data_IF_450688814424
#
_entry.id   IF_450688814424
#
_cell.length_a   1.000
_cell.length_b   1.000
_cell.length_c   1.000
_cell.angle_alpha   90.00
_cell.angle_beta   90.00
_cell.angle_gamma   90.00
#
_symmetry.space_group_name_H-M   'P 1'
#
loop_
_entity.id
_entity.type
_entity.pdbx_description
1 polymer ?
#
# COMPACT_ATOMS: atom_id res chain seq x y z
N UNK A 1 9.28 -2.34 -53.17
CA UNK A 1 10.46 -1.65 -51.67
C UNK A 1 9.73 -0.25 -51.24
N UNK A 2 9.11 0.01 -50.40
CA UNK A 2 8.58 1.04 -49.42
C UNK A 2 7.77 0.73 -48.34
N UNK A 3 8.31 0.22 -47.73
CA UNK A 3 7.20 0.04 -46.80
C UNK A 3 7.35 0.88 -45.64
N UNK A 4 6.48 2.01 -46.14
CA UNK A 4 6.47 2.81 -45.06
C UNK A 4 5.04 2.81 -44.67
N UNK A 5 5.03 1.66 -43.11
CA UNK A 5 4.12 1.22 -42.22
C UNK A 5 4.16 2.24 -41.22
N UNK A 6 3.27 3.01 -41.50
CA UNK A 6 3.05 4.35 -40.38
C UNK A 6 2.14 3.72 -39.05
N UNK A 7 2.45 3.78 -37.90
CA UNK A 7 2.20 3.12 -36.92
C UNK A 7 1.13 3.61 -36.43
N UNK A 8 1.00 4.87 -36.00
CA UNK A 8 0.40 5.80 -35.60
C UNK A 8 -0.33 6.86 -36.95
N UNK A 9 -1.82 6.89 -36.94
CA UNK A 9 -2.41 7.38 -37.71
C UNK A 9 -2.84 8.90 -36.68
N UNK A 10 -2.69 8.74 -36.13
CA UNK A 10 -3.47 10.43 -35.31
C UNK A 10 -1.99 11.02 -33.80
N UNK A 11 -1.12 11.31 -34.23
CA UNK A 11 -0.19 11.73 -33.15
C UNK A 11 -0.85 12.79 -32.21
N UNK A 12 -2.04 13.47 -32.28
CA UNK A 12 -2.76 14.22 -31.34
C UNK A 12 -3.36 13.65 -30.24
N UNK A 13 -4.18 12.49 -30.79
CA UNK A 13 -4.90 11.69 -30.29
C UNK A 13 -4.02 10.76 -29.19
N UNK A 14 -2.54 9.58 -30.04
CA UNK A 14 -1.79 9.35 -29.46
C UNK A 14 -1.40 10.13 -28.08
N UNK A 15 -0.84 11.08 -28.01
CA UNK A 15 0.08 11.94 -26.84
C UNK A 15 -1.39 12.49 -26.05
N UNK A 16 -2.42 12.86 -26.56
CA UNK A 16 -4.09 13.18 -25.39
C UNK A 16 -4.21 11.97 -24.87
N UNK A 17 -4.14 10.82 -25.35
CA UNK A 17 -4.37 9.14 -24.97
C UNK A 17 -3.37 8.71 -23.52
N UNK A 18 -2.22 9.34 -24.32
CA UNK A 18 -1.21 8.78 -22.71
C UNK A 18 -0.91 9.85 -21.68
N UNK A 19 -1.62 10.69 -22.15
CA UNK A 19 -1.62 12.09 -20.87
C UNK A 19 -2.62 11.80 -20.25
N UNK A 20 -3.56 11.73 -20.43
CA UNK A 20 -4.80 11.14 -19.68
C UNK A 20 -4.58 10.04 -19.02
N UNK A 21 -3.83 8.79 -19.37
CA UNK A 21 -3.66 7.79 -18.41
C UNK A 21 -2.18 8.06 -17.79
N UNK A 22 -1.19 8.85 -18.08
CA UNK A 22 -0.31 9.13 -17.29
C UNK A 22 -0.99 10.18 -15.69
N UNK A 23 -1.71 10.73 -16.13
CA UNK A 23 -2.62 11.93 -14.93
C UNK A 23 -3.04 10.92 -14.21
N UNK A 24 -4.28 9.71 -14.75
CA UNK A 24 -4.75 8.73 -13.78
C UNK A 24 -4.29 8.31 -13.10
N UNK A 25 -2.76 7.53 -13.17
CA UNK A 25 -1.42 6.48 -12.64
C UNK A 25 -1.11 7.91 -11.65
N UNK A 26 -0.98 9.06 -11.75
CA UNK A 26 -0.09 10.22 -10.84
C UNK A 26 -0.96 10.53 -9.74
N UNK A 27 -2.50 10.40 -10.15
CA UNK A 27 -3.34 10.95 -8.84
C UNK A 27 -3.49 9.47 -8.27
N UNK A 28 -3.45 8.18 -8.66
CA UNK A 28 -4.12 7.18 -8.26
C UNK A 28 -2.49 6.26 -7.80
N UNK A 29 -1.48 7.01 -7.84
CA UNK A 29 0.12 6.24 -7.39
C UNK A 29 -0.03 6.28 -5.97
N UNK A 30 0.27 4.38 -5.63
CA UNK A 30 0.21 3.52 -4.45
C UNK A 30 1.38 4.00 -3.47
N UNK A 31 2.35 5.23 -3.49
CA UNK A 31 2.94 5.75 -2.57
C UNK A 31 2.97 6.93 -2.20
N UNK A 32 3.16 7.42 -1.31
CA UNK A 32 4.23 6.73 -0.12
C UNK A 32 2.93 5.78 0.88
N UNK A 33 1.95 6.22 0.82
CA UNK A 33 0.98 4.91 1.94
C UNK A 33 0.34 3.89 1.21
N UNK A 34 0.75 2.66 1.98
CA UNK A 34 -0.25 2.20 1.46
C UNK A 34 -1.82 2.10 1.79
N UNK A 35 -2.12 1.88 0.75
CA UNK A 35 -4.21 2.42 1.00
C UNK A 35 -4.53 0.81 1.58
N UNK A 36 -4.85 0.85 3.02
CA UNK A 36 -5.59 -0.76 3.02
C UNK A 36 -6.45 -1.29 2.73
N UNK A 37 -5.89 -2.41 1.98
CA UNK A 37 -6.75 -3.10 1.13
C UNK A 37 -7.87 -3.88 1.89
N UNK A 38 -7.93 -2.83 2.93
CA UNK A 38 -9.50 -3.20 3.90
C UNK A 38 -10.11 -2.09 4.11
N UNK A 39 -9.50 -1.14 3.55
CA UNK A 39 -10.93 0.32 3.55
C UNK A 39 -11.61 0.20 2.52
N UNK A 40 -11.28 -0.42 0.87
CA UNK A 40 -12.09 -0.34 0.00
C UNK A 40 -12.30 -1.85 -0.54
N UNK A 41 -13.63 -2.06 -0.25
CA UNK A 41 -14.33 -3.50 -0.94
C UNK A 41 -14.01 -3.85 -2.00
N UNK A 42 -13.91 -2.73 -2.95
CA UNK A 42 -13.21 -3.20 -4.33
C UNK A 42 -12.76 -2.00 -4.78
N UNK A 43 -11.01 -2.44 -5.82
CA UNK A 43 -10.51 -1.82 -6.24
C UNK A 43 -10.21 -2.06 -7.63
N UNK A 44 -10.23 -1.06 -8.65
CA UNK A 44 -10.05 -1.42 -10.29
C UNK A 44 -8.45 -0.44 -10.53
N UNK A 45 -7.81 -1.19 -10.16
CA UNK A 45 -6.50 -1.01 -11.33
C UNK A 45 -6.07 0.45 -10.35
N UNK A 46 -6.15 0.66 -9.00
CA UNK A 46 -5.39 0.94 -8.14
C UNK A 46 -6.45 2.22 -7.61
N UNK A 47 -7.57 2.37 -8.62
CA UNK A 47 -8.40 3.54 -8.39
C UNK A 47 -9.66 2.87 -7.31
N UNK A 48 -10.19 3.42 -5.84
CA UNK A 48 -11.00 3.10 -5.26
C UNK A 48 -12.61 3.79 -5.63
N UNK A 49 -13.31 2.24 -5.96
CA UNK A 49 -14.76 2.11 -6.57
C UNK A 49 -15.91 2.48 -5.35
N UNK A 50 -15.13 1.79 -4.27
CA UNK A 50 -16.12 2.36 -2.55
C UNK A 50 -15.31 1.81 -1.82
N UNK A 51 -15.24 2.90 -1.03
CA UNK A 51 -14.90 2.68 0.67
C UNK A 51 -16.01 2.88 1.52
N UNK A 52 -15.82 2.38 2.91
CA UNK A 52 -16.67 2.16 4.10
C UNK A 52 -18.04 3.73 4.02
N UNK A 53 -17.46 4.20 3.56
CA UNK A 53 -18.67 5.74 3.65
C UNK A 53 -19.56 5.34 2.55
N UNK A 54 -19.21 4.19 1.57
CA UNK A 54 -20.02 4.45 -0.12
C UNK A 54 -19.12 4.60 -1.28
N UNK A 55 -20.36 4.54 -2.34
CA UNK A 55 -19.67 4.57 -3.87
C UNK A 55 -18.53 6.57 -3.18
N UNK A 56 -17.33 6.25 -4.06
CA UNK A 56 -16.66 7.25 -4.46
C UNK A 56 -16.88 7.85 -5.63
N UNK A 57 -17.75 9.01 -5.86
CA UNK A 57 -17.71 9.50 -7.26
C UNK A 57 -16.44 9.90 -8.27
N UNK A 58 -15.72 10.49 -6.94
CA UNK A 58 -14.17 10.77 -7.67
C UNK A 58 -13.34 9.74 -8.18
N UNK A 59 -13.69 8.29 -7.74
CA UNK A 59 -13.01 6.94 -8.35
C UNK A 59 -13.49 6.55 -10.04
N UNK A 60 -15.03 6.72 -10.02
CA UNK A 60 -16.06 6.41 -11.00
C UNK A 60 -15.23 8.10 -12.09
N UNK A 61 -15.34 9.37 -11.79
CA UNK A 61 -15.12 10.38 -12.47
C UNK A 61 -13.26 9.64 -12.97
N UNK A 62 -12.42 8.95 -12.90
CA UNK A 62 -11.43 9.00 -12.82
C UNK A 62 -11.46 7.52 -13.88
N UNK A 63 -11.64 6.40 -13.59
CA UNK A 63 -12.44 5.61 -14.14
C UNK A 63 -12.65 5.72 -15.44
N UNK A 64 -13.68 6.68 -16.29
CA UNK A 64 -14.26 7.20 -16.82
C UNK A 64 -13.21 7.93 -17.89
N UNK A 65 -12.29 8.54 -17.44
CA UNK A 65 -11.40 9.10 -17.91
C UNK A 65 -10.04 8.31 -18.57
N UNK A 66 -9.65 7.11 -17.40
CA UNK A 66 -9.18 6.16 -18.04
C UNK A 66 -9.52 5.39 -19.60
N UNK A 67 -10.72 4.78 -19.54
CA UNK A 67 -11.23 4.34 -20.53
C UNK A 67 -11.34 5.68 -21.67
N UNK A 68 -11.71 6.77 -21.59
CA UNK A 68 -11.35 7.80 -22.84
C UNK A 68 -9.76 7.33 -23.16
N UNK A 69 -8.79 7.36 -21.94
CA UNK A 69 -7.73 7.60 -22.31
C UNK A 69 -7.09 7.02 -23.45
N UNK A 70 -7.80 5.32 -22.98
CA UNK A 70 -7.23 4.22 -23.60
C UNK A 70 -7.99 4.17 -25.07
N UNK A 71 -9.31 4.49 -25.21
CA UNK A 71 -10.32 4.74 -26.62
C UNK A 71 -8.90 5.86 -27.16
N UNK A 72 -9.04 6.70 -26.45
CA UNK A 72 -7.96 7.49 -27.59
C UNK A 72 -6.59 7.23 -28.04
N UNK A 73 -5.81 6.37 -27.20
CA UNK A 73 -4.77 5.48 -27.58
C UNK A 73 -4.88 4.67 -28.36
N UNK A 74 -5.60 3.64 -28.62
CA UNK A 74 -6.00 2.46 -29.14
C UNK A 74 -6.86 3.46 -31.07
N UNK A 75 -7.77 4.29 -30.83
CA UNK A 75 -8.24 4.52 -32.14
C UNK A 75 -6.73 5.88 -32.89
N UNK A 76 -5.55 6.00 -31.92
CA UNK A 76 -4.70 6.80 -32.71
C UNK A 76 -4.11 5.77 -33.28
N UNK A 77 -3.97 4.56 -33.13
CA UNK A 77 -2.91 3.70 -33.92
C UNK A 77 -3.54 3.07 -35.09
N UNK A 78 -2.65 2.83 -36.40
CA UNK A 78 -3.52 2.26 -37.46
C UNK A 78 -3.26 0.85 -37.53
N UNK A 79 -2.13 0.23 -36.93
CA UNK A 79 -1.53 -1.16 -36.85
C UNK A 79 -1.60 -1.74 -35.89
N UNK A 80 -1.95 -2.94 -35.24
CA UNK A 80 -1.84 -3.68 -33.85
C UNK A 80 -2.44 -2.92 -32.75
N UNK A 81 -4.00 -2.40 -32.95
CA UNK A 81 -4.38 -1.47 -32.00
C UNK A 81 -4.72 -2.26 -30.76
N UNK A 82 -4.83 -3.85 -30.97
CA UNK A 82 -5.54 -4.64 -30.04
C UNK A 82 -4.03 -4.97 -29.19
N UNK A 83 -2.98 -5.53 -30.18
CA UNK A 83 -1.98 -6.03 -29.15
C UNK A 83 -1.24 -4.43 -28.43
N UNK A 84 -0.82 -3.66 -29.04
CA UNK A 84 -0.34 -1.91 -28.01
C UNK A 84 -1.37 -1.88 -26.96
N UNK A 85 -3.04 -2.28 -27.26
CA UNK A 85 -3.57 -1.59 -26.22
C UNK A 85 -3.37 -2.67 -25.00
N UNK A 86 -3.82 -3.65 -25.05
CA UNK A 86 -3.29 -4.74 -24.57
C UNK A 86 -1.94 -4.42 -23.63
N UNK A 87 -0.78 -4.24 -24.29
CA UNK A 87 0.60 -3.78 -23.96
C UNK A 87 0.27 -2.78 -22.86
N UNK A 88 -0.62 -1.49 -23.14
CA UNK A 88 -0.73 -0.44 -22.56
C UNK A 88 -1.39 -0.70 -21.73
N UNK A 89 -2.20 -1.58 -21.16
CA UNK A 89 -2.73 -2.04 -20.09
C UNK A 89 -2.11 -2.53 -19.12
N UNK A 90 -1.06 -3.87 -19.39
CA UNK A 90 -0.56 -4.01 -18.79
C UNK A 90 0.52 -3.98 -18.25
N UNK A 91 1.59 -2.26 -19.19
CA UNK A 91 1.99 -1.63 -18.98
C UNK A 91 1.50 -0.26 -17.54
N UNK A 92 -0.04 0.03 -17.95
CA UNK A 92 -0.50 0.77 -16.71
C UNK A 92 -0.39 0.29 -15.21
N UNK A 93 -0.68 -1.14 -15.08
CA UNK A 93 -0.64 -2.39 -14.07
C UNK A 93 0.33 -2.11 -13.33
N UNK A 94 1.82 -2.77 -14.31
CA UNK A 94 3.31 -3.01 -13.50
C UNK A 94 4.04 -1.68 -13.40
N UNK A 95 3.57 -0.77 -14.17
CA UNK A 95 4.79 0.21 -14.02
C UNK A 95 4.75 0.79 -12.83
N UNK A 96 3.22 1.16 -11.85
CA UNK A 96 4.15 1.93 -10.53
C UNK A 96 4.79 1.10 -9.65
N UNK A 97 4.58 -0.34 -9.21
CA UNK A 97 5.42 -0.88 -8.88
C UNK A 97 6.69 -1.06 -9.14
N UNK A 98 7.22 -1.19 -10.38
CA UNK A 98 8.60 -1.01 -10.48
C UNK A 98 8.81 0.73 -10.02
N UNK A 99 8.25 1.29 -10.24
CA UNK A 99 8.81 2.43 -10.32
C UNK A 99 9.04 3.39 -8.59
N UNK A 100 7.71 2.62 -7.57
CA UNK A 100 8.20 2.25 -6.17
C UNK A 100 9.52 1.78 -6.17
N UNK A 101 9.80 0.61 -6.19
CA UNK A 101 10.98 -0.03 -6.34
C UNK A 101 12.46 0.16 -6.37
N UNK A 102 12.29 0.85 -7.62
CA UNK A 102 13.19 1.89 -8.37
C UNK A 102 13.85 2.77 -7.55
N UNK A 103 12.44 4.04 -7.14
CA UNK A 103 12.69 4.84 -6.12
C UNK A 103 12.83 4.60 -4.66
N UNK A 104 12.60 3.54 -4.02
CA UNK A 104 13.05 2.97 -2.79
C UNK A 104 14.58 2.71 -2.87
N UNK A 105 14.58 2.06 -3.70
CA UNK A 105 16.75 1.60 -3.89
C UNK A 105 17.35 2.69 -4.45
N UNK A 106 17.08 4.06 -4.84
CA UNK A 106 17.75 4.52 -5.52
C UNK A 106 17.85 6.29 -4.98
N UNK A 107 16.69 6.56 -4.14
CA UNK A 107 16.34 7.87 -4.47
C UNK A 107 15.75 8.23 -2.64
N UNK A 108 15.31 7.22 -2.13
CA UNK A 108 14.31 7.03 -0.73
C UNK A 108 15.41 7.28 -0.02
N UNK A 109 15.36 7.75 1.11
CA UNK A 109 16.31 8.22 2.53
C UNK A 109 14.53 7.75 3.77
N UNK A 110 15.60 7.88 4.77
CA UNK A 110 14.63 7.99 6.28
C UNK A 110 13.37 6.66 5.78
N UNK A 111 12.74 7.05 6.39
CA UNK A 111 11.27 6.28 6.16
C UNK A 111 10.40 6.17 5.03
N UNK A 112 11.30 6.51 3.94
CA UNK A 112 10.21 6.33 2.25
C UNK A 112 11.37 5.32 2.07
N UNK A 113 12.55 4.89 2.36
CA UNK A 113 13.26 2.91 2.47
C UNK A 113 12.62 2.68 2.68
N UNK A 114 12.23 2.51 3.43
CA UNK A 114 11.67 1.11 4.72
C UNK A 114 10.52 0.73 3.76
N UNK A 115 10.45 -0.81 3.74
CA UNK A 115 9.79 -1.74 3.24
C UNK A 115 9.38 -2.53 4.07
N UNK A 116 7.81 -2.65 4.03
CA UNK A 116 7.51 -3.24 5.47
C UNK A 116 6.21 -4.42 4.61
N UNK A 117 6.28 -5.86 4.64
CA UNK A 117 5.95 -7.12 3.99
C UNK A 117 4.65 -6.89 5.11
N UNK A 118 3.74 -6.22 4.83
CA UNK A 118 2.40 -6.22 5.27
C UNK A 118 1.52 -7.73 5.20
N UNK A 119 2.04 -8.46 4.18
CA UNK A 119 1.24 -10.04 3.63
C UNK A 119 1.96 -11.27 5.21
N UNK A 120 3.27 -10.84 5.85
CA UNK A 120 4.02 -11.77 6.71
C UNK A 120 4.10 -11.02 7.62
N UNK A 121 3.39 -10.36 8.25
CA UNK A 121 3.11 -9.77 9.27
C UNK A 121 1.92 -10.19 9.90
N UNK A 122 2.53 -10.18 11.82
CA UNK A 122 1.43 -11.03 12.31
C UNK A 122 1.30 -10.88 13.58
N UNK A 123 0.49 -10.87 14.49
CA UNK A 123 0.45 -10.73 15.78
C UNK A 123 -0.30 -11.73 16.49
N UNK A 124 0.23 -12.22 17.17
CA UNK A 124 -0.12 -13.51 18.36
C UNK A 124 -0.32 -13.04 19.98
N UNK A 125 -1.66 -13.58 20.14
CA UNK A 125 -2.52 -13.17 21.57
C UNK A 125 -2.68 -14.06 22.59
N UNK A 126 -1.85 -14.38 23.74
CA UNK A 126 -2.53 -15.84 24.14
C UNK A 126 -2.24 -14.74 25.88
N UNK A 127 -3.58 -15.49 26.51
CA UNK A 127 -4.42 -15.18 27.64
C UNK A 127 -3.40 -15.79 28.60
N UNK A 128 -3.16 -15.13 29.61
CA UNK A 128 -1.92 -15.11 30.77
C UNK A 128 -2.86 -15.69 31.80
N UNK A 129 -3.92 -14.41 32.25
CA UNK A 129 -5.04 -14.98 33.03
C UNK A 129 -6.39 -14.42 32.92
N UNK A 130 -7.20 -14.33 34.18
CA UNK A 130 -8.45 -13.77 33.45
C UNK A 130 -8.48 -12.10 33.23
N UNK A 131 -7.18 -11.44 33.83
CA UNK A 131 -6.74 -10.10 34.22
C UNK A 131 -5.83 -9.49 32.87
N UNK A 132 -5.23 -10.63 32.25
CA UNK A 132 -3.67 -10.40 31.70
C UNK A 132 -3.70 -10.75 30.42
N UNK A 133 -3.49 -10.38 29.37
CA UNK A 133 -3.30 -10.70 27.95
C UNK A 133 -1.71 -10.55 27.63
N UNK A 134 -1.17 -11.41 26.71
CA UNK A 134 0.13 -11.42 26.21
C UNK A 134 -0.22 -10.80 24.62
N UNK A 135 0.57 -10.18 24.37
CA UNK A 135 0.25 -9.84 22.73
C UNK A 135 1.95 -9.67 22.34
N UNK A 136 2.60 -10.29 20.91
CA UNK A 136 3.61 -10.26 20.42
C UNK A 136 3.29 -10.18 18.96
N UNK A 137 3.88 -9.22 18.47
CA UNK A 137 3.71 -9.17 16.72
C UNK A 137 4.90 -9.15 16.11
N UNK A 138 5.14 -9.39 14.87
CA UNK A 138 6.41 -9.70 14.32
C UNK A 138 5.59 -8.79 13.12
N UNK A 139 7.17 -7.73 12.68
CA UNK A 139 6.73 -6.97 11.83
C UNK A 139 8.00 -6.64 11.10
N UNK A 140 8.03 -7.60 10.10
CA UNK A 140 8.93 -7.93 8.96
C UNK A 140 9.48 -6.26 7.79
N UNK A 141 10.50 -5.94 8.33
CA UNK A 141 11.28 -4.51 7.58
C UNK A 141 11.97 -4.77 6.85
N UNK A 142 12.81 -4.06 5.82
CA UNK A 142 13.50 -3.97 4.59
C UNK A 142 14.29 -2.45 4.74
N UNK A 143 15.30 -2.49 5.07
CA UNK A 143 16.05 -1.01 4.52
C UNK A 143 16.03 -1.10 2.77
N UNK A 144 15.78 -0.42 2.33
CA UNK A 144 16.57 -0.15 1.11
C UNK A 144 17.51 0.64 0.67
N UNK A 145 17.96 1.77 1.66
CA UNK A 145 19.01 2.74 1.67
C UNK A 145 20.67 2.31 1.91
N UNK A 146 21.14 2.74 1.76
CA UNK A 146 22.81 2.94 2.35
C UNK A 146 23.00 3.19 4.18
N UNK A 147 21.93 3.96 4.42
CA UNK A 147 21.69 4.74 5.60
C UNK A 147 21.30 3.99 6.76
N UNK A 148 21.84 4.05 7.65
CA UNK A 148 21.22 3.48 8.72
C UNK A 148 19.71 4.50 8.82
N UNK A 149 18.41 3.35 9.21
CA UNK A 149 17.25 4.09 9.24
C UNK A 149 16.45 4.18 10.94
N UNK A 150 16.66 5.26 11.74
CA UNK A 150 15.96 5.10 13.19
C UNK A 150 14.31 5.77 12.60
N UNK A 151 13.40 4.92 13.21
CA UNK A 151 11.70 5.49 12.74
C UNK A 151 11.16 4.81 13.99
N UNK A 152 9.76 5.44 14.79
CA UNK A 152 9.07 5.26 15.29
C UNK A 152 7.69 4.67 14.77
N UNK A 153 7.55 3.55 15.31
CA UNK A 153 5.78 2.78 15.04
C UNK A 153 4.90 2.86 15.99
N UNK A 154 3.56 2.56 15.34
CA UNK A 154 2.61 2.91 16.13
C UNK A 154 1.64 1.79 15.26
N UNK A 155 0.63 0.92 15.84
CA UNK A 155 -0.41 0.14 15.60
C UNK A 155 -1.65 1.14 15.02
N UNK A 156 -1.79 1.08 13.81
CA UNK A 156 -3.32 1.61 12.96
C UNK A 156 -4.36 1.42 13.69
N UNK A 157 -5.27 2.29 13.42
CA UNK A 157 -6.49 2.80 14.08
C UNK A 157 -7.76 1.17 13.39
N UNK A 158 -7.09 0.30 12.86
CA UNK A 158 -7.83 -0.97 11.94
C UNK A 158 -7.98 -2.01 13.37
N UNK A 159 -9.06 -2.26 13.53
CA UNK A 159 -9.23 -3.64 14.23
C UNK A 159 -8.33 -5.13 14.17
N UNK A 160 -7.77 -5.08 14.92
CA UNK A 160 -6.69 -6.52 14.98
C UNK A 160 -7.40 -7.61 15.40
N UNK A 161 -8.65 -7.50 15.80
CA UNK A 161 -9.47 -8.81 15.86
C UNK A 161 -11.07 -8.34 15.89
N UNK A 162 -11.76 -9.11 15.98
CA UNK A 162 -13.64 -9.20 15.96
C UNK A 162 -13.93 -7.72 16.65
N UNK A 163 -14.87 -7.48 16.05
CA UNK A 163 -15.08 -5.17 16.18
C UNK A 163 -15.52 -5.24 17.88
N UNK A 164 -15.42 -6.51 18.63
CA UNK A 164 -15.72 -6.03 19.79
C UNK A 164 -14.33 -5.94 20.91
N UNK A 165 -13.25 -5.94 20.01
CA UNK A 165 -11.99 -5.73 21.00
C UNK A 165 -11.09 -4.54 20.53
N UNK A 166 -10.76 -3.68 21.21
CA UNK A 166 -10.23 -2.47 20.86
C UNK A 166 -8.58 -3.05 21.39
N UNK A 167 -8.02 -3.61 21.16
CA UNK A 167 -6.72 -3.75 21.27
C UNK A 167 -5.37 -2.99 20.81
N UNK A 168 -6.03 -2.45 19.78
CA UNK A 168 -4.94 -1.25 18.80
C UNK A 168 -4.77 -0.03 20.34
N UNK A 169 -5.63 0.39 20.95
CA UNK A 169 -5.68 1.65 21.55
C UNK A 169 -4.68 0.61 22.73
N UNK A 170 -4.96 0.00 23.08
CA UNK A 170 -4.11 -0.90 24.49
C UNK A 170 -2.90 -0.72 23.95
N UNK A 171 -2.38 -1.45 22.51
CA UNK A 171 -0.50 -1.58 22.59
C UNK A 171 0.02 -0.05 22.06
N UNK A 172 -0.64 0.89 21.49
CA UNK A 172 -0.85 2.16 21.40
C UNK A 172 0.03 2.88 23.01
N UNK A 173 -0.59 2.29 23.84
CA UNK A 173 -0.58 3.17 25.62
C UNK A 173 1.04 3.38 25.57
N UNK A 174 1.88 1.89 25.24
CA UNK A 174 3.47 1.91 25.53
C UNK A 174 4.17 2.15 24.20
N UNK A 175 3.36 2.81 22.75
CA UNK A 175 3.90 3.49 21.54
C UNK A 175 4.50 5.09 22.07
N UNK A 176 5.01 5.95 20.89
CA UNK A 176 6.18 4.83 19.83
C UNK A 176 6.75 3.40 20.40
N UNK A 177 7.04 2.48 19.36
CA UNK A 177 7.82 1.71 19.28
C UNK A 177 9.09 2.25 18.21
N UNK A 178 10.20 2.97 18.93
CA UNK A 178 11.57 2.96 18.11
C UNK A 178 12.11 2.01 17.48
N UNK A 179 12.40 1.70 16.43
CA UNK A 179 13.28 1.26 15.49
C UNK A 179 14.63 1.55 14.58
N UNK A 180 14.99 0.58 14.75
CA UNK A 180 16.46 0.86 13.88
C UNK A 180 17.31 -0.30 13.14
N UNK A 181 17.08 -0.12 11.82
CA UNK A 181 17.27 -0.61 10.65
C UNK A 181 18.76 -0.31 9.88
N UNK A 182 19.63 -1.21 9.86
CA UNK A 182 21.11 -0.26 8.98
C UNK A 182 20.67 -0.48 7.45
N UNK A 183 21.77 0.01 7.11
CA UNK A 183 21.31 -0.58 5.34
C UNK A 183 21.45 -1.72 4.69
N UNK A 184 20.64 -1.99 3.75
CA UNK A 184 20.41 -2.87 3.31
C UNK A 184 19.93 -3.98 4.10
N UNK A 185 19.57 -3.62 5.31
CA UNK A 185 19.21 -4.68 6.57
C UNK A 185 17.53 -5.35 6.49
N UNK A 186 17.47 -6.67 6.12
CA UNK A 186 15.87 -7.21 6.54
C UNK A 186 15.79 -7.60 7.94
N UNK A 187 15.16 -7.45 8.58
CA UNK A 187 14.64 -7.53 10.05
C UNK A 187 13.07 -7.60 10.15
N UNK A 188 12.76 -9.00 11.20
CA UNK A 188 11.85 -8.71 11.81
C UNK A 188 11.42 -8.40 13.22
N UNK A 189 10.80 -7.71 13.16
CA UNK A 189 10.78 -6.70 14.28
C UNK A 189 9.46 -6.84 15.46
N UNK A 190 10.12 -7.65 16.54
CA UNK A 190 9.41 -7.88 17.66
C UNK A 190 8.99 -6.89 18.48
N UNK A 191 7.65 -6.64 18.57
CA UNK A 191 6.89 -6.03 19.88
C UNK A 191 6.19 -6.84 20.73
N UNK A 192 6.23 -7.31 21.86
CA UNK A 192 6.19 -7.86 22.99
C UNK A 192 5.41 -6.95 24.22
N UNK A 193 4.18 -6.94 24.55
CA UNK A 193 3.43 -6.27 25.64
C UNK A 193 1.86 -6.95 26.43
N UNK A 194 2.20 -6.80 27.37
CA UNK A 194 1.35 -7.16 28.32
C UNK A 194 0.39 -6.53 28.92
N UNK A 195 -1.05 -7.08 28.58
CA UNK A 195 -2.34 -5.68 28.79
C UNK A 195 -3.02 -6.35 29.82
N UNK A 196 -3.38 -5.25 30.70
CA UNK A 196 -4.83 -5.64 31.56
C UNK A 196 -6.46 -5.73 30.88
N UNK A 197 -6.74 -6.93 31.07
CA UNK A 197 -8.42 -6.84 30.24
C UNK A 197 -8.62 -7.43 31.49
N UNK A 198 -10.59 -6.69 31.56
CA UNK A 198 -11.50 -6.80 32.09
C UNK A 198 -11.74 -8.79 32.39
N UNK A 199 -12.50 -9.11 33.72
CA UNK A 199 -12.76 -10.39 33.79
C UNK A 199 -14.28 -10.79 32.67
N UNK A 200 -13.97 -11.68 32.62
CA UNK A 200 -15.26 -12.46 31.42
C UNK A 200 -15.25 -12.10 29.76
N UNK A 201 -14.15 -11.36 29.48
CA UNK A 201 -14.08 -11.16 27.78
C UNK A 201 -13.87 -12.34 26.98
N UNK A 202 -13.65 -13.55 27.41
CA UNK A 202 -13.76 -14.64 26.52
C UNK A 202 -12.55 -14.80 25.53
N UNK A 203 -11.55 -13.82 25.37
CA UNK A 203 -10.64 -14.13 24.56
C UNK A 203 -9.63 -15.08 25.63
N UNK A 204 -9.41 -16.13 24.61
CA UNK A 204 -8.67 -17.31 25.14
C UNK A 204 -7.23 -16.86 24.67
N UNK A 205 -7.14 -16.65 23.07
CA UNK A 205 -5.82 -16.16 22.64
C UNK A 205 -6.10 -16.07 21.05
N UNK A 206 -5.20 -15.86 20.17
CA UNK A 206 -5.44 -15.57 18.57
C UNK A 206 -4.29 -15.19 17.94
N UNK A 207 -4.70 -15.02 16.43
CA UNK A 207 -3.68 -14.49 15.71
C UNK A 207 -4.09 -13.76 14.64
N UNK A 208 -3.60 -12.76 13.95
CA UNK A 208 -4.16 -11.86 12.82
C UNK A 208 -3.04 -11.47 12.10
N UNK A 209 -3.24 -11.58 10.85
CA UNK A 209 -2.00 -10.99 9.69
C UNK A 209 -2.42 -9.51 9.40
N UNK A 210 -1.53 -9.31 8.57
CA UNK A 210 -1.95 -8.13 7.49
C UNK A 210 -1.79 -6.98 8.71
N UNK A 211 -0.92 -6.66 9.79
CA UNK A 211 -1.30 -5.69 10.34
C UNK A 211 -0.84 -4.23 9.90
N UNK A 212 -1.89 -3.82 10.04
CA UNK A 212 -1.56 -2.19 9.49
C UNK A 212 -0.78 -1.59 10.56
N UNK A 213 0.51 -0.60 10.16
CA UNK A 213 1.10 0.12 11.29
C UNK A 213 1.10 1.58 10.59
N UNK A 214 1.55 2.47 11.50
CA UNK A 214 2.10 3.60 11.04
C UNK A 214 3.60 4.11 11.87
N UNK A 215 4.48 4.63 10.75
CA UNK A 215 5.56 4.77 10.72
C UNK A 215 5.73 6.46 10.62
N UNK A 216 6.68 6.54 11.59
CA UNK A 216 7.05 7.92 11.75
C UNK A 216 8.40 8.45 12.08
N UNK A 217 9.38 9.49 11.23
CA UNK A 217 10.53 9.98 11.47
C UNK A 217 10.49 11.61 11.55
N UNK A 218 10.61 11.91 12.51
CA UNK A 218 10.67 13.65 12.49
C UNK A 218 9.11 14.07 11.87
N UNK A 219 8.86 15.17 11.12
CA UNK A 219 7.60 15.49 10.82
C UNK A 219 6.90 14.75 9.26
N UNK A 220 7.36 13.97 9.36
CA UNK A 220 6.96 12.58 8.25
C UNK A 220 6.64 11.21 8.57
N UNK A 221 5.54 11.01 8.11
CA UNK A 221 4.73 9.65 8.37
C UNK A 221 3.81 8.95 6.85
N UNK A 222 4.29 7.81 7.47
CA UNK A 222 3.57 6.98 6.49
C UNK A 222 2.56 5.81 7.09
N UNK A 223 1.76 5.13 6.53
CA UNK A 223 0.86 4.36 6.59
C UNK A 223 0.92 3.53 6.26
N UNK A 224 1.02 1.83 6.45
CA UNK A 224 1.76 0.88 6.19
C UNK A 224 0.56 -0.27 6.40
#
# INVERSE_FOLDING_TARGET
MKDNRVIVRNKKRLIVGIGLMVFVMLLNFPFPHEKPFAAGKASVMNIPIQDMDGFKFGGLVLLVILVVGIYLFGTSLEKYRARLVILAILLYFLLPFFLINVYQNTLASGIYAIDYELDESVCEFKKMDDKRLSVMCDLPFENFSDDEVTFDVRFGDEPLFEERFKVVPLMNENAPYTVSLQGHETKVVRIETELAISRGNGLDGGTTHQVHIEISQGNRMRRL
#
